data_IF_589426769229
#
_entry.id   IF_589426769229
#
_cell.length_a   1.000
_cell.length_b   1.000
_cell.length_c   1.000
_cell.angle_alpha   90.00
_cell.angle_beta   90.00
_cell.angle_gamma   90.00
#
_symmetry.space_group_name_H-M   'P 1'
#
loop_
_entity.id
_entity.type
_entity.pdbx_description
1 polymer ?
#
# COMPACT_ATOMS: atom_id res chain seq x y z
N UNK A 1 11.70 6.20 30.20
CA UNK A 1 11.85 5.71 29.01
C UNK A 1 11.10 5.96 27.84
N UNK A 2 11.54 6.70 26.95
CA UNK A 2 10.65 6.65 25.40
C UNK A 2 10.37 5.29 24.98
N UNK A 3 9.84 4.64 24.47
CA UNK A 3 9.32 3.45 23.82
C UNK A 3 8.44 3.98 22.15
N UNK A 4 9.72 3.76 21.20
CA UNK A 4 9.48 3.72 20.00
C UNK A 4 8.98 2.49 19.41
N UNK A 5 7.83 2.18 18.30
CA UNK A 5 7.64 1.10 17.84
C UNK A 5 7.21 1.04 15.83
N UNK A 6 8.31 0.86 15.68
CA UNK A 6 8.65 0.77 14.39
C UNK A 6 7.78 -0.53 13.49
N UNK A 7 7.20 -0.33 12.02
CA UNK A 7 6.57 -1.67 11.34
C UNK A 7 7.62 -2.45 11.24
N UNK A 8 8.58 -2.15 10.94
CA UNK A 8 9.87 -3.53 10.78
C UNK A 8 10.84 -3.40 11.76
N UNK A 9 11.77 -4.08 11.76
CA UNK A 9 12.71 -4.40 12.01
C UNK A 9 14.41 -3.20 11.43
N UNK A 10 13.82 -3.44 10.32
CA UNK A 10 14.80 -2.30 9.56
C UNK A 10 14.86 -0.90 9.80
N UNK A 11 13.59 -0.54 9.57
CA UNK A 11 12.90 0.66 10.37
C UNK A 11 13.53 0.98 11.87
N UNK A 12 13.12 -0.12 12.66
CA UNK A 12 13.57 0.38 13.83
C UNK A 12 15.32 0.42 13.97
N UNK A 13 15.84 -0.48 13.55
CA UNK A 13 17.34 -0.58 13.12
C UNK A 13 17.91 1.14 13.16
N UNK A 14 17.31 1.67 12.08
CA UNK A 14 17.80 3.38 11.54
C UNK A 14 17.57 3.81 12.51
N UNK A 15 16.10 3.96 13.16
CA UNK A 15 15.51 5.33 14.11
C UNK A 15 16.53 5.16 15.04
N UNK A 16 16.60 3.88 15.55
CA UNK A 16 17.64 3.25 17.27
C UNK A 16 19.19 4.28 16.81
N UNK A 17 19.73 3.26 15.33
CA UNK A 17 21.07 4.54 15.46
C UNK A 17 21.07 5.83 15.57
N UNK A 18 20.29 6.70 15.21
CA UNK A 18 19.96 8.02 15.50
C UNK A 18 19.60 8.30 16.56
N UNK A 19 19.03 7.43 17.25
CA UNK A 19 18.58 8.01 18.70
C UNK A 19 19.62 7.62 19.83
N UNK A 20 20.36 6.80 19.67
CA UNK A 20 21.89 6.20 20.27
C UNK A 20 21.27 5.05 21.05
N UNK A 21 20.07 4.04 20.89
CA UNK A 21 19.88 3.41 21.28
C UNK A 21 20.83 2.01 21.00
N UNK A 22 22.05 1.73 21.10
CA UNK A 22 22.95 0.71 20.85
C UNK A 22 22.84 -0.58 21.55
N UNK A 23 22.47 -0.72 22.21
CA UNK A 23 22.35 -1.52 23.15
C UNK A 23 21.29 -2.98 22.46
N UNK A 24 21.99 -3.90 21.79
CA UNK A 24 20.72 -4.65 21.54
C UNK A 24 19.91 -6.04 22.46
N UNK A 25 18.85 -6.07 22.57
CA UNK A 25 18.55 -7.01 23.59
C UNK A 25 17.09 -8.14 22.57
N UNK A 26 16.62 -9.31 23.36
CA UNK A 26 15.59 -10.11 22.60
C UNK A 26 14.36 -9.04 22.15
N UNK A 27 14.53 -9.12 21.04
CA UNK A 27 12.94 -8.32 20.02
C UNK A 27 12.74 -6.63 20.40
N UNK A 28 14.05 -5.65 20.83
CA UNK A 28 14.23 -4.23 20.71
C UNK A 28 15.64 -4.24 21.22
N UNK A 29 15.89 -2.34 20.37
CA UNK A 29 16.95 -1.69 21.37
C UNK A 29 17.08 -0.80 22.44
N UNK A 30 17.94 -0.64 23.07
CA UNK A 30 17.50 0.43 24.40
C UNK A 30 19.10 1.17 24.27
N UNK A 31 19.10 2.10 24.72
CA UNK A 31 19.81 3.34 24.96
C UNK A 31 19.28 4.84 24.60
N UNK A 32 20.50 5.75 25.05
CA UNK A 32 20.30 7.12 25.20
C UNK A 32 18.75 7.58 25.63
N UNK A 33 18.05 6.98 26.53
CA UNK A 33 16.57 6.56 27.21
C UNK A 33 16.08 6.84 26.25
N UNK A 34 16.26 5.68 25.32
CA UNK A 34 14.56 5.25 24.20
C UNK A 34 15.45 3.70 24.28
N UNK A 35 13.88 3.12 24.15
CA UNK A 35 13.34 1.73 24.24
C UNK A 35 13.23 1.84 22.50
N UNK A 36 13.30 0.91 21.20
CA UNK A 36 13.07 0.51 20.28
C UNK A 36 12.80 -0.70 19.81
N UNK A 37 11.90 -0.93 19.62
CA UNK A 37 10.76 -2.00 19.34
C UNK A 37 10.33 -2.04 17.74
N UNK A 38 10.13 -3.02 17.38
CA UNK A 38 8.91 -3.34 16.11
C UNK A 38 7.70 -4.35 16.28
N UNK A 39 7.10 -4.30 14.81
CA UNK A 39 5.82 -5.06 14.03
C UNK A 39 6.84 -5.61 13.65
N UNK A 40 6.51 -6.77 13.05
CA UNK A 40 6.62 -8.12 11.94
C UNK A 40 5.26 -7.61 11.31
N UNK A 41 5.22 -6.28 10.32
CA UNK A 41 4.00 -5.95 10.33
C UNK A 41 2.59 -5.99 10.84
N UNK A 42 1.20 -6.84 10.19
CA UNK A 42 0.42 -6.71 11.54
C UNK A 42 0.59 -7.95 12.12
N UNK A 43 0.94 -7.55 13.64
CA UNK A 43 0.83 -9.48 14.64
C UNK A 43 -0.33 -8.93 14.98
N UNK A 44 -1.45 -8.91 14.58
CA UNK A 44 -3.00 -9.13 15.09
C UNK A 44 -3.71 -8.76 13.85
N UNK A 45 -4.90 -8.97 13.75
CA UNK A 45 -5.67 -9.03 13.01
C UNK A 45 -7.51 -9.42 13.05
N UNK A 46 -8.22 -8.88 12.30
CA UNK A 46 -9.61 -8.97 12.71
C UNK A 46 -9.99 -10.73 13.25
N UNK A 47 -10.10 -10.91 13.85
CA UNK A 47 -10.88 -12.86 14.42
C UNK A 47 -11.41 -13.64 13.31
N UNK A 48 -11.47 -14.70 13.24
CA UNK A 48 -11.93 -15.36 12.09
C UNK A 48 -13.70 -15.63 12.87
N UNK A 49 -14.22 -16.40 11.82
CA UNK A 49 -15.75 -16.47 12.20
C UNK A 49 -15.92 -17.55 12.74
N UNK A 50 -15.24 -18.45 12.79
CA UNK A 50 -15.20 -19.54 13.92
C UNK A 50 -15.10 -19.40 15.04
N UNK A 51 -14.16 -17.77 15.57
CA UNK A 51 -14.22 -17.21 16.94
C UNK A 51 -15.50 -16.66 17.20
N UNK A 52 -16.36 -16.22 16.51
CA UNK A 52 -17.34 -15.50 17.14
C UNK A 52 -18.39 -16.90 17.76
N UNK A 53 -18.47 -17.59 16.69
CA UNK A 53 -19.51 -19.14 16.77
C UNK A 53 -18.80 -20.40 16.23
N UNK A 54 -18.68 -21.05 16.95
CA UNK A 54 -17.84 -22.64 16.77
C UNK A 54 -18.33 -23.10 15.55
N UNK A 55 -19.96 -22.80 15.70
CA UNK A 55 -20.43 -23.36 13.87
C UNK A 55 -20.33 -22.87 12.81
N UNK A 56 -19.80 -21.43 12.78
CA UNK A 56 -19.03 -21.14 11.81
C UNK A 56 -17.47 -21.24 11.05
N UNK A 57 -17.15 -22.65 11.71
CA UNK A 57 -16.12 -23.59 11.56
C UNK A 57 -16.28 -24.24 10.02
N UNK A 58 -17.68 -24.73 10.17
CA UNK A 58 -17.85 -25.12 8.93
C UNK A 58 -18.36 -24.06 8.16
N UNK A 59 -18.69 -24.29 6.62
CA UNK A 59 -19.15 -23.33 5.26
C UNK A 59 -20.45 -23.65 5.15
N UNK A 60 -21.68 -23.03 5.53
CA UNK A 60 -22.84 -23.34 5.26
C UNK A 60 -23.72 -22.00 4.55
N UNK A 61 -24.64 -22.27 3.74
CA UNK A 61 -24.97 -20.82 3.05
C UNK A 61 -26.64 -20.68 4.09
N UNK A 62 -27.03 -21.34 5.26
CA UNK A 62 -27.97 -20.85 5.81
C UNK A 62 -27.34 -20.14 7.19
N UNK A 63 -25.61 -19.89 7.46
CA UNK A 63 -25.31 -19.16 8.21
C UNK A 63 -24.56 -17.98 7.47
N UNK A 64 -24.93 -17.19 6.47
CA UNK A 64 -24.73 -15.72 5.92
C UNK A 64 -25.68 -15.49 5.95
N UNK A 65 -25.79 -13.90 6.22
CA UNK A 65 -24.53 -13.29 6.21
C UNK A 65 -24.18 -13.33 8.16
N UNK A 66 -22.87 -13.34 7.79
CA UNK A 66 -21.94 -13.35 9.30
C UNK A 66 -21.94 -11.85 9.60
N UNK A 67 -22.41 -11.49 10.80
CA UNK A 67 -21.81 -9.81 10.90
C UNK A 67 -21.90 -9.75 12.33
N UNK A 68 -20.60 -9.49 12.49
CA UNK A 68 -20.26 -9.70 14.04
C UNK A 68 -21.11 -8.08 14.88
N UNK A 69 -21.46 -8.23 16.03
CA UNK A 69 -21.65 -7.61 16.62
C UNK A 69 -20.69 -6.61 17.16
N UNK A 70 -19.67 -7.16 17.89
CA UNK A 70 -18.26 -6.87 18.60
C UNK A 70 -17.31 -7.35 17.43
N UNK A 71 -16.33 -6.30 17.44
CA UNK A 71 -14.99 -6.66 17.18
C UNK A 71 -14.05 -6.88 17.56
N UNK A 72 -13.58 -8.65 17.19
CA UNK A 72 -12.27 -9.11 18.15
C UNK A 72 -10.99 -8.95 17.20
N UNK A 73 -10.09 -8.66 17.73
CA UNK A 73 -8.67 -9.26 17.26
C UNK A 73 -7.98 -10.25 17.77
N UNK A 74 -7.42 -11.04 16.98
CA UNK A 74 -6.30 -12.09 17.39
C UNK A 74 -5.43 -11.90 16.84
N UNK A 75 -4.25 -12.34 17.83
CA UNK A 75 -3.07 -12.23 17.69
C UNK A 75 -2.03 -13.53 16.62
N UNK A 76 -1.62 -13.28 15.88
CA UNK A 76 -0.98 -14.45 14.33
C UNK A 76 0.00 -15.35 15.36
N UNK A 77 -0.33 -16.54 15.13
CA UNK A 77 0.04 -17.51 16.10
C UNK A 77 1.89 -17.70 16.06
N UNK A 78 2.31 -17.27 14.66
CA UNK A 78 4.18 -17.17 14.48
C UNK A 78 4.44 -15.69 14.65
N UNK A 79 3.39 -14.68 15.22
CA UNK A 79 4.53 -13.59 15.39
C UNK A 79 3.64 -13.32 17.17
N UNK A 80 3.70 -14.15 17.91
CA UNK A 80 2.94 -13.96 19.44
C UNK A 80 4.26 -13.50 19.96
N UNK A 81 5.66 -14.18 20.05
CA UNK A 81 6.68 -13.53 20.11
C UNK A 81 7.04 -12.16 20.60
N UNK A 82 7.16 -11.46 19.37
CA UNK A 82 7.13 -10.35 19.47
C UNK A 82 6.25 -9.75 19.61
N UNK A 83 4.54 -9.98 19.58
CA UNK A 83 3.95 -8.84 20.37
C UNK A 83 4.01 -9.02 21.72
N UNK A 84 4.37 -10.90 22.74
CA UNK A 84 4.67 -10.39 24.15
C UNK A 84 5.73 -9.37 24.76
N UNK A 85 6.96 -9.25 23.61
CA UNK A 85 7.87 -8.19 23.64
C UNK A 85 7.19 -7.29 23.66
N UNK A 86 6.48 -6.81 23.06
CA UNK A 86 5.89 -5.24 22.79
C UNK A 86 5.42 -5.09 24.15
N UNK A 87 4.14 -6.30 24.59
CA UNK A 87 3.00 -5.89 25.65
C UNK A 87 4.04 -5.90 26.52
N UNK A 88 5.38 -6.30 27.13
CA UNK A 88 6.26 -5.89 28.06
C UNK A 88 6.77 -4.84 28.12
N UNK A 89 7.27 -4.25 26.82
CA UNK A 89 7.88 -2.90 26.65
C UNK A 89 6.69 -1.97 27.35
N UNK A 90 5.93 -1.92 26.59
CA UNK A 90 4.11 -0.93 26.69
C UNK A 90 4.04 -0.91 28.19
N UNK A 91 4.12 -1.68 29.28
CA UNK A 91 3.77 -2.29 30.30
C UNK A 91 4.90 -1.85 31.43
N UNK A 92 6.53 -1.50 30.86
CA UNK A 92 7.18 -0.91 32.16
C UNK A 92 6.99 0.20 32.43
N UNK A 93 6.83 0.50 33.76
CA UNK A 93 6.57 1.70 34.52
C UNK A 93 7.74 2.79 34.39
N UNK A 94 9.08 2.66 33.65
CA UNK A 94 9.83 3.52 33.52
C UNK A 94 9.37 4.14 32.00
N UNK A 95 8.69 3.81 31.29
CA UNK A 95 8.36 4.17 29.63
C UNK A 95 6.97 5.09 30.40
N UNK A 96 7.21 6.25 29.86
CA UNK A 96 6.59 7.27 30.18
C UNK A 96 5.91 7.56 28.66
N UNK A 97 6.07 7.68 28.05
CA UNK A 97 5.47 7.94 26.49
C UNK A 97 5.77 6.90 25.53
N UNK A 98 4.87 6.91 24.45
CA UNK A 98 5.18 5.38 22.97
C UNK A 98 5.09 6.47 21.76
N UNK A 99 5.87 6.60 21.08
CA UNK A 99 6.20 6.72 19.80
C UNK A 99 5.93 5.80 18.80
N UNK A 100 4.22 6.13 18.11
CA UNK A 100 4.26 5.66 16.81
C UNK A 100 5.19 5.95 15.48
N UNK A 101 5.83 5.18 15.59
CA UNK A 101 7.02 4.91 14.12
C UNK A 101 6.91 4.26 12.89
N UNK A 102 5.39 3.48 13.23
CA UNK A 102 5.81 2.55 12.10
C UNK A 102 4.98 3.74 10.70
N UNK A 103 4.98 3.41 9.48
CA UNK A 103 4.92 3.73 8.28
C UNK A 103 4.18 4.66 8.11
N UNK A 104 4.01 5.69 7.72
CA UNK A 104 3.34 7.25 7.51
C UNK A 104 1.85 7.05 6.54
N UNK A 105 1.03 6.60 6.81
CA UNK A 105 -0.39 5.70 6.47
C UNK A 105 -1.36 5.40 7.72
N UNK A 106 -2.36 4.49 6.96
CA UNK A 106 -3.37 3.95 7.59
C UNK A 106 -3.16 2.57 7.84
N UNK A 107 -2.52 2.05 7.27
CA UNK A 107 -2.07 0.50 7.82
C UNK A 107 -0.85 0.71 8.88
N UNK A 108 0.04 1.73 9.06
CA UNK A 108 0.60 1.97 9.97
C UNK A 108 -0.11 2.78 11.46
N UNK A 109 -1.40 3.10 11.12
CA UNK A 109 -1.93 3.59 12.08
C UNK A 109 -2.74 2.49 12.89
N UNK A 110 -3.62 1.47 11.64
CA UNK A 110 -3.68 0.26 12.01
C UNK A 110 -3.07 -0.88 12.82
N UNK A 111 -1.93 -0.96 12.53
CA UNK A 111 -0.84 -1.92 12.94
C UNK A 111 -0.07 -1.35 14.20
N UNK A 112 0.18 -0.58 14.89
CA UNK A 112 0.16 0.58 16.07
C UNK A 112 -0.74 0.09 16.77
N UNK A 113 -1.61 0.82 16.19
CA UNK A 113 -2.80 1.06 17.21
C UNK A 113 -3.74 -0.30 17.98
N UNK A 114 -3.35 -1.62 17.05
CA UNK A 114 -3.77 -2.40 17.23
C UNK A 114 -3.25 -3.46 18.46
N UNK A 115 -2.03 -2.83 18.52
CA UNK A 115 -0.73 -3.90 19.59
C UNK A 115 -0.75 -3.07 20.69
N UNK A 116 -1.02 -1.54 20.30
CA UNK A 116 -1.38 -0.88 21.63
C UNK A 116 -2.53 -1.01 22.31
N UNK A 117 -3.71 -1.26 21.67
CA UNK A 117 -5.30 -1.43 22.66
C UNK A 117 -4.87 -3.29 23.31
N UNK A 118 -4.96 -4.08 22.44
CA UNK A 118 -3.90 -5.19 22.69
C UNK A 118 -3.64 -5.39 23.67
N UNK A 119 -2.48 -5.00 24.21
CA UNK A 119 -1.54 -4.73 25.01
C UNK A 119 -1.95 -3.93 26.37
N UNK A 120 -3.21 -3.21 26.61
CA UNK A 120 -3.79 -2.49 27.65
C UNK A 120 -3.27 -1.60 27.89
N UNK A 121 -2.19 -0.91 27.15
CA UNK A 121 -1.80 0.18 27.29
C UNK A 121 -2.64 1.50 27.11
N UNK A 122 -2.27 2.78 27.87
CA UNK A 122 -2.85 3.88 28.49
C UNK A 122 -1.81 5.10 28.34
N UNK A 123 -0.42 4.75 28.49
CA UNK A 123 0.49 5.84 28.30
C UNK A 123 -0.01 7.26 26.85
N UNK A 124 0.88 8.16 27.05
CA UNK A 124 0.83 9.09 26.21
C UNK A 124 1.54 8.68 24.55
N UNK A 125 0.50 9.05 23.62
CA UNK A 125 1.21 8.36 22.51
C UNK A 125 1.43 9.61 21.61
N UNK A 126 2.74 9.85 21.05
CA UNK A 126 3.15 10.35 19.82
C UNK A 126 3.20 10.00 18.52
N UNK A 127 3.50 10.70 17.38
CA UNK A 127 3.39 9.86 16.19
C UNK A 127 4.36 10.67 15.62
N UNK A 128 5.97 9.82 15.38
CA UNK A 128 6.13 10.15 14.11
C UNK A 128 6.51 10.12 12.40
N UNK A 129 5.86 11.43 12.24
CA UNK A 129 5.31 10.93 10.50
C UNK A 129 6.43 11.73 9.73
N UNK A 130 6.95 10.69 8.88
CA UNK A 130 8.50 10.89 8.29
C UNK A 130 8.16 10.24 7.14
N UNK A 131 8.74 10.52 5.62
CA UNK A 131 8.63 9.90 4.45
C UNK A 131 9.94 9.64 4.08
N UNK A 132 10.62 9.82 4.80
CA UNK A 132 12.43 9.37 3.84
C UNK A 132 13.32 8.90 5.78
N UNK A 133 13.80 7.94 5.34
CA UNK A 133 14.70 7.28 6.49
C UNK A 133 16.14 7.69 6.77
N UNK A 134 16.49 9.17 5.99
CA UNK A 134 17.62 9.40 6.10
C UNK A 134 17.74 10.53 7.58
N UNK A 135 18.92 10.38 8.07
CA UNK A 135 19.06 10.75 9.82
C UNK A 135 18.73 12.02 9.65
N UNK A 136 18.66 12.80 9.05
CA UNK A 136 18.10 14.67 9.11
C UNK A 136 16.87 14.52 8.87
N UNK A 137 16.25 13.68 8.27
CA UNK A 137 14.64 13.32 8.36
C UNK A 137 14.65 12.60 9.88
N UNK A 138 14.89 11.74 9.91
CA UNK A 138 14.59 11.21 11.25
C UNK A 138 15.08 12.23 12.72
N UNK A 139 16.07 12.85 12.67
CA UNK A 139 16.02 13.80 13.55
C UNK A 139 15.18 15.07 13.65
N UNK A 140 14.68 15.56 12.82
CA UNK A 140 13.80 16.54 12.28
C UNK A 140 12.28 16.02 13.20
N UNK A 141 12.27 14.95 12.19
CA UNK A 141 10.54 13.86 12.69
C UNK A 141 10.57 13.72 14.22
N UNK A 142 11.16 13.22 14.74
CA UNK A 142 11.97 13.44 16.33
C UNK A 142 11.69 14.83 17.00
N UNK A 143 12.01 15.72 16.63
CA UNK A 143 11.71 16.86 16.88
C UNK A 143 10.35 17.96 16.70
N UNK A 144 9.88 17.22 15.94
CA UNK A 144 8.61 17.23 15.29
C UNK A 144 7.23 16.48 15.46
N UNK A 145 7.20 15.51 16.97
CA UNK A 145 6.34 14.77 16.76
C UNK A 145 5.18 15.65 17.38
N UNK A 146 4.07 14.72 16.48
CA UNK A 146 2.73 15.17 16.59
C UNK A 146 1.97 14.22 17.99
N UNK A 147 0.83 14.59 18.47
CA UNK A 147 0.11 14.10 19.44
C UNK A 147 -0.83 12.82 18.91
N UNK A 148 -0.78 12.26 19.03
CA UNK A 148 -1.32 10.68 18.67
C UNK A 148 -3.05 10.76 18.19
N UNK A 149 -3.73 11.91 19.05
CA UNK A 149 -4.90 11.60 18.88
C UNK A 149 -5.42 12.88 17.68
N UNK A 150 -4.30 13.60 16.93
CA UNK A 150 -4.20 14.03 15.66
C UNK A 150 -4.30 12.94 14.30
N UNK A 151 -4.16 11.51 14.75
CA UNK A 151 -4.43 10.55 13.48
C UNK A 151 -5.79 9.52 14.02
N UNK A 152 -6.33 9.66 15.43
CA UNK A 152 -7.75 9.01 15.25
C UNK A 152 -8.67 9.04 14.02
N UNK A 153 -8.94 10.29 13.39
CA UNK A 153 -9.77 9.51 12.22
C UNK A 153 -9.01 8.57 11.30
N UNK A 154 -7.52 8.52 11.04
CA UNK A 154 -7.03 7.80 10.24
C UNK A 154 -6.87 6.75 10.53
N UNK A 155 -6.40 6.28 11.78
CA UNK A 155 -7.06 5.16 13.12
C UNK A 155 -8.36 4.45 12.18
N UNK A 156 -9.78 5.45 12.40
CA UNK A 156 -10.76 4.70 12.32
C UNK A 156 -11.34 4.50 10.58
N UNK A 157 -10.68 5.45 9.69
CA UNK A 157 -10.59 4.90 8.44
C UNK A 157 -10.06 3.67 8.21
N UNK A 158 -9.02 3.59 8.71
CA UNK A 158 -7.97 2.17 8.51
C UNK A 158 -8.60 0.95 9.32
N UNK A 159 -9.77 1.12 10.14
CA UNK A 159 -10.19 -0.29 10.78
C UNK A 159 -11.67 -0.05 10.21
N UNK A 160 -12.62 0.93 9.74
CA UNK A 160 -13.73 1.08 8.69
C UNK A 160 -12.80 -0.14 7.42
N UNK A 161 -12.24 0.13 6.74
CA UNK A 161 -11.50 -0.50 5.96
C UNK A 161 -11.25 -2.17 5.87
N UNK A 162 -10.43 -1.98 7.22
CA UNK A 162 -10.71 -3.53 7.33
C UNK A 162 -11.51 -4.30 7.98
N UNK A 163 -12.49 -4.01 8.78
CA UNK A 163 -14.25 -4.13 8.31
C UNK A 163 -14.45 -4.70 7.41
N UNK A 164 -14.53 -3.70 6.46
CA UNK A 164 -15.38 -3.80 4.98
C UNK A 164 -14.92 -5.04 4.01
N UNK A 165 -13.31 -5.00 4.54
CA UNK A 165 -12.83 -6.47 3.88
C UNK A 165 -12.96 -7.66 4.34
N UNK A 166 -12.83 -7.67 5.93
CA UNK A 166 -13.54 -9.03 6.27
C UNK A 166 -14.85 -9.66 6.13
N UNK A 167 -15.71 -8.59 6.11
CA UNK A 167 -17.27 -8.78 5.80
C UNK A 167 -17.43 -9.25 4.13
N UNK A 168 -16.87 -8.74 3.30
CA UNK A 168 -16.99 -8.97 2.25
C UNK A 168 -16.12 -10.04 1.87
N UNK A 169 -15.21 -10.39 2.48
CA UNK A 169 -14.08 -11.58 1.85
C UNK A 169 -14.81 -12.59 2.80
N UNK A 170 -15.06 -12.49 3.67
CA UNK A 170 -15.86 -13.92 4.60
C UNK A 170 -16.99 -14.34 3.84
N UNK A 171 -17.66 -13.31 3.84
CA UNK A 171 -18.98 -13.70 3.48
C UNK A 171 -18.87 -14.15 1.98
N UNK A 172 -18.65 -13.71 1.35
CA UNK A 172 -18.59 -13.61 -0.01
C UNK A 172 -17.82 -14.97 -0.78
N UNK A 173 -16.57 -15.06 0.17
CA UNK A 173 -15.68 -16.26 -0.19
C UNK A 173 -16.34 -17.59 -0.04
N UNK A 174 -17.42 -17.13 1.18
CA UNK A 174 -17.86 -18.66 1.48
C UNK A 174 -19.01 -18.84 0.94
N UNK A 175 -20.20 -17.72 0.55
CA UNK A 175 -21.28 -18.25 -0.49
C UNK A 175 -21.03 -18.46 -1.76
N UNK A 176 -19.75 -17.94 -2.37
CA UNK A 176 -19.00 -19.16 -3.70
C UNK A 176 -19.03 -20.17 -3.99
N UNK A 177 -17.86 -20.15 -2.79
CA UNK A 177 -17.58 -21.06 -2.25
C UNK A 177 -18.32 -23.26 -1.90
N UNK A 178 -19.33 -22.49 -1.22
CA UNK A 178 -20.94 -23.64 -0.89
C UNK A 178 -21.15 -23.56 -1.99
N UNK A 179 -21.77 -22.65 -3.13
CA UNK A 179 -22.67 -22.55 -4.16
C UNK A 179 -21.92 -23.41 -5.30
N UNK A 180 -20.72 -23.26 -5.70
CA UNK A 180 -19.75 -23.40 -6.90
C UNK A 180 -19.07 -25.54 -6.64
N UNK A 181 -19.27 -25.39 -4.77
CA UNK A 181 -18.73 -26.75 -4.71
C UNK A 181 -16.84 -26.70 -4.55
N UNK A 182 -16.26 -25.81 -4.33
CA UNK A 182 -14.96 -25.43 -4.66
C UNK A 182 -14.57 -24.33 -3.64
N UNK A 183 -12.91 -23.74 -3.31
CA UNK A 183 -12.88 -22.71 -2.66
C UNK A 183 -12.85 -21.41 -3.71
N UNK A 184 -13.71 -20.83 -3.96
CA UNK A 184 -13.18 -19.53 -4.45
C UNK A 184 -13.08 -18.28 -3.34
N UNK A 185 -12.20 -17.80 -3.43
CA UNK A 185 -11.22 -16.39 -2.50
C UNK A 185 -11.96 -15.41 -3.42
N UNK A 186 -12.83 -14.54 -2.33
CA UNK A 186 -13.36 -13.32 -3.05
C UNK A 186 -12.58 -12.45 -2.31
N UNK A 187 -12.46 -11.32 -2.98
CA UNK A 187 -12.17 -9.82 -1.71
C UNK A 187 -12.19 -8.59 -2.78
N UNK A 188 -12.67 -7.52 -2.01
CA UNK A 188 -13.03 -6.48 -2.41
C UNK A 188 -11.87 -5.69 -3.39
N UNK A 189 -10.39 -5.63 -2.90
CA UNK A 189 -9.43 -5.68 -4.29
C UNK A 189 -8.96 -6.92 -5.03
N UNK A 190 -9.02 -7.83 -4.50
CA UNK A 190 -8.50 -8.90 -5.61
C UNK A 190 -9.44 -9.20 -6.65
N UNK A 191 -11.16 -9.58 -6.58
CA UNK A 191 -11.81 -9.73 -7.65
C UNK A 191 -11.39 -8.81 -8.90
N UNK A 192 -11.91 -7.33 -8.15
CA UNK A 192 -11.79 -6.76 -9.59
C UNK A 192 -10.79 -6.37 -10.24
N UNK A 193 -9.07 -6.39 -9.10
CA UNK A 193 -8.25 -6.84 -10.15
C UNK A 193 -8.33 -7.78 -11.13
N UNK A 194 -8.74 -9.43 -11.06
CA UNK A 194 -8.66 -10.44 -11.51
C UNK A 194 -9.59 -9.99 -13.03
N UNK A 195 -11.06 -9.39 -12.71
CA UNK A 195 -12.00 -9.01 -13.40
C UNK A 195 -11.11 -8.33 -14.58
N UNK A 196 -10.33 -6.90 -13.54
CA UNK A 196 -9.67 -5.76 -15.28
C UNK A 196 -8.75 -6.98 -15.88
N UNK A 197 -7.55 -7.83 -15.47
CA UNK A 197 -6.47 -8.69 -16.30
C UNK A 197 -7.78 -9.33 -16.87
N UNK A 198 -8.99 -9.93 -17.01
CA UNK A 198 -9.57 -10.78 -17.29
C UNK A 198 -9.97 -10.33 -18.89
N UNK A 199 -10.78 -8.98 -18.31
CA UNK A 199 -11.18 -8.33 -19.59
C UNK A 199 -9.73 -8.09 -20.95
N UNK A 200 -9.09 -7.43 -19.98
CA UNK A 200 -7.40 -6.59 -20.96
C UNK A 200 -7.28 -8.24 -21.52
N UNK A 201 -7.38 -9.38 -21.02
CA UNK A 201 -6.53 -10.72 -21.97
C UNK A 201 -7.69 -11.09 -23.09
N UNK A 202 -9.04 -10.73 -22.74
CA UNK A 202 -10.26 -10.93 -24.04
C UNK A 202 -10.69 -9.90 -24.74
N UNK A 203 -9.93 -8.34 -24.82
CA UNK A 203 -9.30 -7.63 -25.60
C UNK A 203 -8.44 -7.36 -26.60
N UNK A 204 -7.25 -8.30 -25.88
CA UNK A 204 -5.69 -8.86 -26.94
C UNK A 204 -6.23 -10.09 -27.66
N UNK A 205 -7.10 -10.80 -26.95
CA UNK A 205 -7.31 -11.90 -27.81
C UNK A 205 -8.52 -11.42 -29.03
N UNK A 206 -8.98 -10.45 -28.95
CA UNK A 206 -10.30 -9.50 -29.85
C UNK A 206 -9.75 -9.06 -30.89
N UNK A 207 -8.35 -8.47 -30.58
CA UNK A 207 -7.26 -7.75 -31.36
C UNK A 207 -7.42 -7.52 -32.68
N UNK A 208 -8.23 -6.99 -33.44
CA UNK A 208 -7.68 -7.08 -34.95
C UNK A 208 -6.80 -6.02 -35.45
N UNK A 209 -5.73 -6.15 -36.03
CA UNK A 209 -4.67 -5.04 -36.24
C UNK A 209 -4.97 -4.64 -37.53
N UNK A 210 -5.33 -3.18 -37.47
CA UNK A 210 -5.88 -2.43 -38.15
C UNK A 210 -4.42 -1.59 -39.05
N UNK A 211 -4.47 -1.44 -40.25
CA UNK A 211 -3.07 -1.02 -40.68
C UNK A 211 -3.60 0.38 -41.23
N UNK A 212 -2.73 1.57 -40.81
CA UNK A 212 -2.21 2.17 -40.85
C UNK A 212 -1.11 2.64 -41.99
N UNK A 213 -1.42 4.36 -42.32
CA UNK A 213 -0.40 5.04 -43.58
C UNK A 213 0.49 5.75 -43.07
N UNK A 214 1.44 5.99 -43.54
CA UNK A 214 2.22 7.06 -43.51
C UNK A 214 3.12 7.71 -44.12
N UNK A 215 3.79 8.68 -45.00
CA UNK A 215 4.63 8.94 -45.64
C UNK A 215 5.35 9.58 -44.92
N UNK A 216 7.02 9.36 -44.83
CA UNK A 216 7.63 9.97 -44.68
C UNK A 216 9.08 10.61 -46.01
N UNK A 217 9.62 11.85 -45.79
CA UNK A 217 10.47 13.04 -46.50
C UNK A 217 11.66 12.87 -46.02
N UNK A 218 12.60 12.13 -46.23
CA UNK A 218 14.31 12.29 -45.76
C UNK A 218 14.64 13.42 -46.48
N UNK A 219 15.18 14.15 -45.84
CA UNK A 219 15.54 15.24 -46.08
C UNK A 219 17.09 15.86 -45.52
N UNK A 220 17.67 17.16 -46.13
CA UNK A 220 19.26 16.90 -45.41
C UNK A 220 18.76 17.60 -43.93
N UNK A 221 19.40 16.84 -42.95
CA UNK A 221 19.09 16.99 -41.69
C UNK A 221 18.35 17.09 -40.59
N UNK A 222 16.63 16.37 -41.69
CA UNK A 222 15.80 16.34 -40.81
C UNK A 222 14.91 15.11 -41.38
N UNK A 223 13.70 14.23 -41.01
CA UNK A 223 13.03 13.66 -41.63
C UNK A 223 11.41 14.46 -41.31
N UNK A 224 10.79 15.14 -42.39
CA UNK A 224 9.07 15.16 -42.44
C UNK A 224 8.43 14.08 -42.46
N UNK A 225 7.19 13.62 -41.43
CA UNK A 225 6.50 12.81 -41.89
C UNK A 225 4.96 12.95 -41.43
N UNK A 226 4.20 12.49 -42.78
CA UNK A 226 2.63 13.21 -42.74
C UNK A 226 1.93 12.96 -41.51
N UNK A 227 0.61 12.89 -41.43
CA UNK A 227 -0.37 12.44 -40.21
C UNK A 227 -0.34 11.39 -40.65
N UNK A 228 -1.26 10.11 -40.00
CA UNK A 228 -1.40 9.02 -40.02
C UNK A 228 -2.94 9.00 -41.25
N UNK A 229 -2.61 7.72 -41.77
CA UNK A 229 -3.91 7.74 -42.98
C UNK A 229 -4.41 6.16 -42.87
N UNK A 230 -5.74 6.36 -43.26
CA UNK A 230 -6.47 4.88 -42.96
C UNK A 230 -6.21 4.14 -44.38
N UNK A 231 -6.16 5.08 -45.63
CA UNK A 231 -6.03 4.39 -46.62
C UNK A 231 -4.59 3.90 -47.04
N UNK A 232 -4.24 3.03 -47.82
CA UNK A 232 -2.76 3.38 -48.66
C UNK A 232 -2.42 3.61 -50.07
N UNK A 233 -4.32 3.66 -50.35
CA UNK A 233 -4.04 4.81 -51.36
C UNK A 233 -3.86 6.20 -51.16
N UNK A 234 -4.28 6.92 -50.24
CA UNK A 234 -4.01 8.09 -49.76
C UNK A 234 -2.50 8.32 -49.74
N UNK A 235 -2.04 7.16 -49.19
CA UNK A 235 -0.75 7.82 -48.78
C UNK A 235 0.03 7.21 -50.11
N UNK A 236 -0.19 6.31 -50.75
CA UNK A 236 0.56 6.44 -52.11
C UNK A 236 0.15 7.59 -53.12
N UNK A 237 -1.04 8.02 -53.09
CA UNK A 237 -0.96 9.13 -53.83
C UNK A 237 -0.10 10.46 -53.54
N UNK A 238 -0.04 10.64 -52.05
CA UNK A 238 0.46 11.77 -51.00
C UNK A 238 2.19 11.40 -51.78
N UNK A 239 2.46 10.36 -51.42
CA UNK A 239 4.09 9.94 -51.74
C UNK A 239 4.52 10.31 -53.21
N UNK A 240 3.27 10.16 -54.16
CA UNK A 240 3.57 10.30 -56.00
C UNK A 240 3.72 11.40 -56.03
N UNK A 241 2.75 12.57 -55.04
CA UNK A 241 2.82 13.88 -55.26
C UNK A 241 4.12 14.28 -54.62
N UNK A 242 4.71 13.92 -53.58
CA UNK A 242 5.47 14.51 -52.98
C UNK A 242 7.32 13.92 -53.85
N UNK A 243 7.11 13.17 -54.64
CA UNK A 243 8.06 12.72 -55.71
C UNK A 243 8.89 13.90 -56.68
N UNK A 244 10.20 14.22 -56.73
CA UNK A 244 10.48 15.14 -57.71
C UNK A 244 10.12 16.82 -57.53
N UNK A 245 9.10 17.15 -56.42
CA UNK A 245 9.02 18.26 -55.57
C UNK A 245 10.08 19.07 -54.54
N UNK A 246 9.99 20.30 -54.97
CA UNK A 246 10.25 21.28 -53.81
C UNK A 246 9.75 21.01 -52.62
N UNK A 247 10.33 21.37 -51.68
CA UNK A 247 9.86 21.59 -50.10
C UNK A 247 10.26 22.51 -50.21
N UNK A 248 9.11 23.58 -49.28
CA UNK A 248 9.33 24.65 -48.40
C UNK A 248 9.04 24.90 -47.69
N UNK A 249 10.01 25.18 -46.46
CA UNK A 249 9.16 25.17 -45.03
C UNK A 249 8.79 26.47 -44.71
N UNK A 250 7.50 26.46 -44.69
CA UNK A 250 6.66 27.76 -44.27
C UNK A 250 6.89 28.50 -42.81
N UNK A 251 7.10 27.44 -41.82
CA UNK A 251 7.34 27.92 -40.29
C UNK A 251 8.12 27.41 -40.06
N UNK A 252 9.00 27.88 -39.11
CA UNK A 252 9.38 27.33 -37.83
C UNK A 252 9.14 27.74 -36.44
N UNK A 253 8.63 26.91 -35.70
CA UNK A 253 7.98 27.11 -33.97
C UNK A 253 9.42 26.27 -33.10
N UNK A 254 10.30 27.41 -32.09
CA UNK A 254 11.07 26.82 -31.22
C UNK A 254 10.13 26.71 -30.06
N UNK A 255 9.99 25.67 -29.47
CA UNK A 255 9.14 25.72 -28.06
C UNK A 255 10.45 24.72 -27.08
N UNK A 256 10.74 24.96 -25.78
CA UNK A 256 11.09 24.70 -25.00
C UNK A 256 10.38 23.53 -24.41
N UNK A 257 10.20 22.38 -24.53
CA UNK A 257 9.58 21.59 -23.31
C UNK A 257 10.24 21.40 -21.89
N UNK A 258 9.63 22.16 -20.78
CA UNK A 258 10.37 21.49 -19.68
C UNK A 258 9.11 20.15 -19.14
N UNK A 259 10.20 19.32 -18.80
CA UNK A 259 9.43 17.86 -18.49
C UNK A 259 10.10 17.90 -16.97
N UNK A 260 8.94 17.71 -16.17
CA UNK A 260 9.21 17.88 -14.86
C UNK A 260 9.77 16.31 -14.48
N UNK A 261 10.75 15.85 -13.61
CA UNK A 261 10.62 14.60 -12.95
C UNK A 261 9.64 14.01 -12.75
N UNK A 262 9.54 12.30 -12.96
CA UNK A 262 8.25 11.89 -12.01
C UNK A 262 8.91 11.92 -10.72
N UNK A 263 7.64 12.46 -10.39
CA UNK A 263 6.95 12.07 -8.73
C UNK A 263 7.53 10.77 -7.99
N UNK A 264 8.29 10.26 -6.75
CA UNK A 264 8.66 9.13 -6.69
C UNK A 264 7.40 8.37 -6.12
N UNK A 265 7.53 7.59 -6.17
CA UNK A 265 6.27 6.34 -6.18
C UNK A 265 5.81 6.24 -4.71
#
# INVERSE_FOLDING_TARGET
>A
MRLVIAEKPSVAKSLAAVLGAATRKDGYLEGGGWLVSWCLGHLAGLADAATYNPDYAKWRYDDLPILPESWRFTIAKDKRDQFDVLRTLLRREDVTEVVNACDAGREGELIFRTVYCLAGCQKPMKRLWISSMEDSAIREGFANLRPGADYDGLHQAALCRAKADWLVGINATRLFSVLYHRTLNIGRVMSPTLALIVQREAEIDAFKPVPFYSVALDLPGFTAASARMDKKADAEQLKTACQGGTVTVKQVERRDKIREAARPL
#
